data_IF_931243232103
#
_entry.id   IF_931243232103
#
_cell.length_a   1.000
_cell.length_b   1.000
_cell.length_c   1.000
_cell.angle_alpha   90.00
_cell.angle_beta   90.00
_cell.angle_gamma   90.00
#
_symmetry.space_group_name_H-M   'P 1'
#
loop_
_entity.id
_entity.type
_entity.pdbx_description
1 polymer ?
#
# COMPACT_ATOMS: atom_id res chain seq x y z
N UNK A 1 -12.78 -1.09 9.23
CA UNK A 1 -11.50 -1.82 8.70
C UNK A 1 -11.73 -1.78 7.29
N UNK A 2 -10.47 -1.13 6.26
CA UNK A 2 -10.44 -1.18 5.34
C UNK A 2 -11.13 -2.72 4.05
N UNK A 3 -11.73 -2.53 3.78
CA UNK A 3 -12.45 -3.55 3.13
C UNK A 3 -11.58 -3.83 1.58
N UNK A 4 -10.43 -4.87 1.42
CA UNK A 4 -9.88 -5.40 0.08
C UNK A 4 -10.63 -6.00 -0.74
N UNK A 5 -10.76 -5.72 -1.39
CA UNK A 5 -11.38 -6.58 -3.15
C UNK A 5 -10.08 -7.70 -3.18
N UNK A 6 -10.76 -8.57 -3.89
CA UNK A 6 -9.87 -9.76 -4.02
C UNK A 6 -8.81 -9.25 -5.09
N UNK A 7 -8.63 -8.27 -6.13
CA UNK A 7 -7.53 -7.67 -6.65
C UNK A 7 -7.62 -6.23 -6.69
N UNK A 8 -6.45 -5.78 -6.47
CA UNK A 8 -6.22 -4.11 -6.22
C UNK A 8 -4.60 -4.18 -7.44
N UNK A 9 -4.76 -2.84 -8.17
CA UNK A 9 -3.42 -2.79 -8.72
C UNK A 9 -3.76 -1.29 -8.30
N UNK A 10 -1.66 -0.80 -8.34
CA UNK A 10 -1.49 0.79 -8.21
C UNK A 10 -1.57 1.19 -9.55
N UNK A 11 -1.79 2.12 -9.12
CA UNK A 11 -1.87 3.35 -9.96
C UNK A 11 -1.26 5.17 -9.61
N UNK A 12 0.19 4.30 -10.15
CA UNK A 12 1.35 5.44 -9.65
C UNK A 12 0.63 6.94 -10.85
N UNK A 13 0.80 8.37 -10.01
CA UNK A 13 0.48 9.51 -11.08
C UNK A 13 1.57 10.47 -10.40
N UNK A 14 3.00 10.57 -10.65
CA UNK A 14 3.60 11.19 -10.28
C UNK A 14 3.49 12.46 -10.07
N UNK A 15 2.74 13.16 -11.29
CA UNK A 15 2.48 14.23 -11.62
C UNK A 15 0.86 14.75 -12.02
N UNK A 16 0.16 14.12 -11.03
CA UNK A 16 -1.31 14.38 -11.17
C UNK A 16 -1.57 14.72 -13.09
N UNK A 17 -1.21 14.01 -13.64
CA UNK A 17 -1.79 14.14 -15.37
C UNK A 17 -1.93 12.80 -15.86
N UNK A 18 -1.67 11.65 -14.99
CA UNK A 18 -2.32 10.34 -15.80
C UNK A 18 -3.72 9.97 -15.59
N UNK A 19 -4.20 10.29 -14.47
CA UNK A 19 -5.44 9.74 -13.49
C UNK A 19 -5.91 9.32 -14.26
N UNK A 20 -7.09 10.52 -14.85
CA UNK A 20 -7.73 9.93 -16.00
C UNK A 20 -8.04 9.05 -16.72
N UNK A 21 -6.42 9.23 -17.52
CA UNK A 21 -6.44 7.77 -18.80
C UNK A 21 -6.32 6.37 -17.84
N UNK A 22 -5.46 6.62 -16.70
CA UNK A 22 -5.31 5.40 -16.19
C UNK A 22 -6.72 4.84 -15.42
N UNK A 23 -7.48 5.59 -14.72
CA UNK A 23 -9.11 5.07 -14.37
C UNK A 23 -9.37 4.65 -15.59
N UNK A 24 -9.77 5.25 -16.81
CA UNK A 24 -10.39 4.61 -18.07
C UNK A 24 -10.19 3.23 -18.03
N UNK A 25 -8.78 2.64 -17.96
CA UNK A 25 -8.65 1.23 -17.86
C UNK A 25 -9.25 0.40 -17.29
N UNK A 26 -9.56 0.53 -15.28
CA UNK A 26 -10.22 0.11 -14.72
C UNK A 26 -11.48 0.09 -15.06
N UNK A 27 -12.12 1.31 -15.12
CA UNK A 27 -13.84 1.07 -16.25
C UNK A 27 -14.05 0.14 -17.41
N UNK A 28 -13.06 -0.21 -18.13
CA UNK A 28 -12.91 -1.33 -19.37
C UNK A 28 -12.89 -2.46 -19.01
N UNK A 29 -12.29 -2.67 -17.74
CA UNK A 29 -12.21 -4.17 -16.95
C UNK A 29 -13.84 -3.77 -16.29
N UNK A 30 -13.80 -3.40 -15.72
CA UNK A 30 -15.35 -3.68 -15.10
C UNK A 30 -16.32 -4.24 -16.17
N UNK A 31 -16.57 -3.66 -17.20
CA UNK A 31 -17.61 -3.72 -18.53
C UNK A 31 -16.91 -4.96 -18.99
N UNK A 32 -15.79 -5.44 -18.77
CA UNK A 32 -15.37 -6.98 -19.53
C UNK A 32 -15.72 -8.16 -17.80
N UNK A 33 -16.76 -7.32 -17.11
CA UNK A 33 -16.91 -8.59 -15.74
C UNK A 33 -15.73 -8.45 -15.06
N UNK A 34 -14.60 -8.13 -14.91
CA UNK A 34 -13.29 -7.98 -14.23
C UNK A 34 -13.26 -6.67 -13.34
N UNK A 35 -13.25 -7.29 -11.96
CA UNK A 35 -13.44 -5.71 -10.81
C UNK A 35 -12.06 -6.06 -10.54
N UNK A 36 -11.12 -4.54 -11.05
CA UNK A 36 -9.95 -4.35 -10.29
C UNK A 36 -10.05 -3.38 -9.42
N UNK A 37 -9.92 -3.13 -8.28
CA UNK A 37 -9.59 -1.73 -7.39
C UNK A 37 -8.54 -0.77 -7.55
N UNK A 38 -8.51 0.27 -8.20
CA UNK A 38 -7.53 1.47 -8.28
C UNK A 38 -7.22 1.55 -7.33
N UNK A 39 -6.00 1.76 -6.97
CA UNK A 39 -5.35 2.50 -5.42
C UNK A 39 -3.97 3.28 -5.67
N UNK A 40 -4.13 4.68 -5.84
CA UNK A 40 -3.55 5.57 -6.21
C UNK A 40 -1.99 5.55 -4.96
N UNK A 41 -0.99 5.38 -5.57
CA UNK A 41 0.24 5.44 -4.53
C UNK A 41 1.25 6.33 -4.94
N UNK A 42 1.72 7.02 -4.17
CA UNK A 42 2.77 7.28 -4.09
C UNK A 42 4.13 7.69 -2.94
N UNK A 43 5.38 7.48 -2.95
CA UNK A 43 6.25 7.53 -1.58
C UNK A 43 6.51 8.92 -1.36
N UNK A 44 6.83 8.57 -0.12
CA UNK A 44 7.26 10.20 0.28
C UNK A 44 8.73 10.31 -0.27
N UNK A 45 9.45 9.50 -1.18
CA UNK A 45 10.37 10.31 -1.87
C UNK A 45 10.20 11.13 -2.89
N UNK A 46 8.84 10.87 -3.72
CA UNK A 46 8.41 11.32 -4.74
C UNK A 46 7.81 12.60 -4.38
N UNK A 47 7.26 12.69 -3.39
CA UNK A 47 6.71 13.53 -3.19
C UNK A 47 7.79 15.04 -2.60
N UNK A 48 8.99 14.39 -2.16
CA UNK A 48 9.91 15.07 -2.10
C UNK A 48 10.40 15.79 -3.34
N UNK A 49 10.88 15.04 -4.36
CA UNK A 49 11.56 15.31 -5.65
C UNK A 49 10.20 16.35 -6.33
N UNK A 50 9.34 15.81 -6.48
CA UNK A 50 8.07 16.79 -6.76
C UNK A 50 7.63 17.76 -6.72
N UNK A 51 7.70 18.19 -4.79
CA UNK A 51 7.25 18.95 -4.24
C UNK A 51 5.75 19.19 -4.30
N UNK A 52 5.23 18.09 -4.02
CA UNK A 52 4.04 17.45 -4.15
C UNK A 52 3.59 17.30 -2.20
N UNK A 53 2.16 17.87 -2.04
CA UNK A 53 1.76 17.42 -0.57
C UNK A 53 1.22 15.58 -0.84
N UNK A 54 1.01 14.68 0.20
CA UNK A 54 0.13 13.34 0.14
C UNK A 54 -0.89 13.83 -0.08
N UNK A 55 -1.72 14.77 0.56
CA UNK A 55 -3.21 15.08 0.10
C UNK A 55 -3.61 15.40 -1.54
N UNK A 56 -2.42 15.63 -1.82
CA UNK A 56 -2.57 16.03 -3.32
C UNK A 56 -3.19 14.28 -4.42
N UNK A 57 -2.57 13.18 -3.60
CA UNK A 57 -3.05 12.23 -4.65
C UNK A 57 -4.70 11.73 -3.84
N UNK A 58 -5.02 12.18 -2.84
CA UNK A 58 -6.00 12.25 -2.50
C UNK A 58 -7.36 12.30 -2.93
N UNK A 59 -6.80 13.83 -3.59
CA UNK A 59 -7.98 15.00 -4.26
C UNK A 59 -7.70 14.73 -6.02
N UNK A 60 -6.73 14.39 -6.43
CA UNK A 60 -6.61 13.37 -7.89
C UNK A 60 -7.71 11.95 -7.82
N UNK A 61 -7.46 11.16 -6.81
CA UNK A 61 -8.48 10.44 -7.19
C UNK A 61 -9.54 10.68 -6.86
N UNK A 62 -10.51 11.10 -6.12
CA UNK A 62 -11.54 11.42 -5.61
C UNK A 62 -12.32 12.74 -7.45
N UNK A 63 -11.10 13.30 -7.63
CA UNK A 63 -11.52 13.75 -8.89
C UNK A 63 -11.55 13.07 -9.94
N UNK A 64 -11.14 11.96 -10.39
CA UNK A 64 -10.84 11.23 -11.34
C UNK A 64 -12.15 9.96 -11.01
N UNK A 65 -12.35 9.74 -9.91
CA UNK A 65 -13.70 8.82 -9.76
C UNK A 65 -14.89 9.52 -9.66
N UNK A 66 -15.06 10.91 -9.38
CA UNK A 66 -16.04 11.71 -9.40
C UNK A 66 -16.37 11.98 -10.90
N UNK A 67 -15.21 12.18 -12.15
CA UNK A 67 -14.88 12.63 -13.53
C UNK A 67 -15.84 11.23 -14.09
N UNK A 68 -15.82 10.19 -13.76
CA UNK A 68 -15.73 9.07 -14.62
C UNK A 68 -16.89 8.17 -13.71
N UNK A 69 -17.87 8.39 -13.15
CA UNK A 69 -19.02 8.20 -12.12
C UNK A 69 -18.53 6.57 -11.68
N UNK A 70 -17.37 6.58 -10.81
CA UNK A 70 -16.93 5.25 -10.50
C UNK A 70 -17.83 4.73 -9.20
N UNK A 71 -18.45 3.97 -9.14
CA UNK A 71 -19.47 3.64 -7.37
C UNK A 71 -19.04 2.78 -6.69
N UNK A 72 -17.35 2.08 -7.10
CA UNK A 72 -16.78 0.94 -6.55
C UNK A 72 -15.74 1.23 -5.49
N UNK A 73 -15.04 0.48 -4.92
CA UNK A 73 -14.05 0.79 -3.95
C UNK A 73 -13.02 1.77 -4.91
N UNK A 74 -12.08 1.95 -4.08
CA UNK A 74 -10.85 2.69 -4.55
C UNK A 74 -10.06 3.21 -3.24
N UNK A 75 -8.81 3.45 -3.09
CA UNK A 75 -8.08 3.68 -1.91
C UNK A 75 -6.78 4.04 -2.78
N UNK A 76 -6.19 4.90 -1.45
CA UNK A 76 -4.78 5.82 -1.79
C UNK A 76 -3.76 4.97 -0.79
N UNK A 77 -2.98 5.00 -1.35
CA UNK A 77 -1.34 4.10 -0.23
C UNK A 77 -0.37 5.39 -0.59
N UNK A 78 0.10 5.13 1.10
CA UNK A 78 1.22 5.57 1.42
C UNK A 78 2.38 4.60 1.22
N UNK A 79 2.83 4.81 -0.06
CA UNK A 79 4.02 3.61 -0.33
C UNK A 79 4.81 4.25 0.22
N UNK A 80 6.03 2.73 0.55
CA UNK A 80 6.83 3.05 1.40
C UNK A 80 7.57 4.18 2.32
N UNK A 81 6.74 3.48 3.18
CA UNK A 81 6.31 4.45 4.54
C UNK A 81 7.12 4.15 5.87
N UNK A 82 7.64 4.68 6.67
CA UNK A 82 8.69 4.39 8.13
C UNK A 82 7.68 5.67 8.75
N UNK A 83 8.04 5.16 10.13
CA UNK A 83 7.70 5.73 11.27
C UNK A 83 8.05 7.17 11.12
N UNK A 84 8.87 8.00 10.85
CA UNK A 84 9.34 9.37 11.04
C UNK A 84 8.59 9.48 9.29
N UNK A 85 7.69 9.18 8.72
CA UNK A 85 7.11 9.95 7.11
C UNK A 85 5.65 9.65 7.30
N UNK A 86 5.13 8.56 8.56
CA UNK A 86 3.72 8.39 7.97
C UNK A 86 2.74 9.43 8.53
N UNK A 87 3.51 10.56 9.66
CA UNK A 87 2.54 11.17 10.39
C UNK A 87 1.54 12.29 9.51
N UNK A 88 2.07 12.46 8.43
CA UNK A 88 1.02 13.49 6.74
C UNK A 88 0.81 12.98 6.25
N UNK A 89 0.57 11.15 6.44
CA UNK A 89 -0.13 10.86 5.33
C UNK A 89 -1.66 10.04 5.98
N UNK A 90 -1.73 10.07 7.57
CA UNK A 90 -2.97 9.50 8.34
C UNK A 90 -4.24 9.95 7.92
N UNK A 91 -4.35 11.41 7.63
CA UNK A 91 -5.27 12.24 6.90
C UNK A 91 -6.31 11.45 5.81
N UNK A 92 -5.12 11.57 5.01
CA UNK A 92 -5.43 11.41 3.39
C UNK A 92 -5.21 9.92 2.69
N UNK A 93 -4.64 8.91 3.24
CA UNK A 93 -4.60 8.06 2.93
C UNK A 93 -5.10 6.33 3.88
N UNK A 94 -5.71 5.61 3.07
CA UNK A 94 -6.48 4.50 3.87
C UNK A 94 -5.78 3.26 3.59
N UNK A 95 -4.76 3.23 2.90
CA UNK A 95 -3.71 1.87 2.68
C UNK A 95 -2.47 2.33 2.68
N UNK A 96 -1.45 1.35 3.61
CA UNK A 96 0.03 2.05 4.11
C UNK A 96 0.81 0.42 3.58
N UNK A 97 1.89 0.65 2.88
CA UNK A 97 2.66 -0.06 2.39
C UNK A 97 4.19 0.13 3.43
N UNK A 98 3.94 -0.32 4.72
CA UNK A 98 5.10 -0.63 5.26
C UNK A 98 6.48 -0.94 5.33
N UNK A 99 7.53 0.16 4.81
CA UNK A 99 8.63 -0.33 4.57
C UNK A 99 9.69 -0.60 5.65
N UNK A 100 10.25 -1.96 5.94
CA UNK A 100 10.81 -2.34 7.10
C UNK A 100 12.30 -2.62 6.67
N UNK A 101 12.65 -2.07 4.85
CA UNK A 101 14.58 -2.37 4.79
C UNK A 101 15.35 -2.19 5.81
N UNK A 102 15.11 -0.68 6.14
CA UNK A 102 16.11 -0.16 6.80
C UNK A 102 16.01 -1.43 8.60
N UNK A 103 15.09 -1.97 8.57
CA UNK A 103 15.66 -2.78 10.22
C UNK A 103 15.80 -4.15 9.38
N UNK A 104 16.20 -4.61 8.41
CA UNK A 104 16.72 -5.64 8.34
C UNK A 104 18.37 -5.86 8.14
N UNK A 105 18.72 -6.77 9.09
CA UNK A 105 19.94 -7.12 9.11
C UNK A 105 20.98 -6.34 10.40
N UNK A 106 20.19 -5.76 11.09
CA UNK A 106 20.78 -5.23 12.37
C UNK A 106 21.09 -6.10 13.10
N UNK A 107 22.16 -5.25 13.88
CA UNK A 107 22.42 -6.46 15.32
C UNK A 107 21.73 -6.25 16.20
N UNK A 108 21.41 -7.08 16.78
CA UNK A 108 20.62 -7.54 17.92
C UNK A 108 21.36 -7.91 18.92
N UNK A 109 20.78 -7.85 20.15
CA UNK A 109 21.55 -7.96 21.31
C UNK A 109 21.26 -9.52 21.20
N UNK A 110 22.36 -10.48 22.16
CA UNK A 110 22.49 -12.03 22.64
C UNK A 110 20.94 -11.65 23.55
N UNK A 111 21.25 -11.30 24.41
CA UNK A 111 19.71 -11.41 25.82
C UNK A 111 18.38 -11.27 24.48
N UNK A 112 18.21 -10.22 23.66
CA UNK A 112 17.08 -10.08 22.79
C UNK A 112 16.47 -11.48 21.84
N UNK A 113 17.63 -11.75 21.42
CA UNK A 113 17.59 -13.26 20.66
C UNK A 113 17.17 -14.52 21.91
N UNK A 114 17.53 -14.81 23.01
CA UNK A 114 17.25 -15.35 23.99
C UNK A 114 15.81 -15.35 24.86
N UNK A 115 15.41 -13.85 24.67
CA UNK A 115 14.28 -13.91 25.25
C UNK A 115 13.24 -13.70 24.37
N UNK A 116 13.72 -13.59 22.94
CA UNK A 116 12.37 -13.83 21.78
C UNK A 116 12.44 -15.58 21.60
N UNK A 117 13.28 -16.38 21.49
CA UNK A 117 13.06 -17.36 21.61
C UNK A 117 12.46 -18.32 23.01
N UNK A 118 12.48 -17.63 24.07
CA UNK A 118 11.80 -18.31 25.28
C UNK A 118 10.53 -17.68 25.20
N UNK A 119 10.34 -16.43 24.63
CA UNK A 119 8.51 -16.04 24.69
C UNK A 119 7.83 -16.46 23.19
N UNK A 120 8.68 -17.30 22.41
CA UNK A 120 8.07 -17.97 21.32
C UNK A 120 8.12 -19.54 20.75
N UNK A 121 8.24 -20.20 22.01
CA UNK A 121 8.66 -21.45 21.86
C UNK A 121 7.86 -22.76 21.18
N UNK A 122 7.08 -22.00 21.21
CA UNK A 122 5.85 -22.83 19.88
C UNK A 122 6.02 -22.86 18.34
N UNK A 123 7.57 -22.11 18.33
CA UNK A 123 7.50 -21.87 16.99
C UNK A 123 8.79 -22.54 16.77
N UNK A 124 9.69 -23.75 18.48
CA UNK A 124 10.41 -23.92 18.25
C UNK A 124 10.35 -25.76 17.95
N UNK A 125 10.84 -26.36 16.77
CA UNK A 125 10.54 -27.69 16.17
C UNK A 125 10.93 -28.21 14.47
N UNK A 126 10.50 -28.69 14.24
CA UNK A 126 11.02 -29.75 13.09
C UNK A 126 9.53 -29.67 12.17
N UNK A 127 9.82 -28.86 11.08
CA UNK A 127 8.57 -29.08 10.04
C UNK A 127 8.50 -30.24 9.49
N UNK A 128 7.46 -30.65 9.33
CA UNK A 128 6.98 -32.18 9.02
C UNK A 128 6.18 -32.20 7.51
N UNK A 129 5.54 -30.74 7.77
CA UNK A 129 5.02 -30.75 6.23
C UNK A 129 4.91 -29.14 5.88
N UNK A 130 5.54 -29.32 4.62
CA UNK A 130 5.27 -27.81 3.92
C UNK A 130 3.83 -28.17 2.36
N UNK A 131 3.02 -28.13 2.82
CA UNK A 131 1.86 -28.16 1.49
C UNK A 131 2.11 -26.99 1.75
N UNK A 132 2.09 -26.46 0.23
CA UNK A 132 2.17 -25.15 -0.44
C UNK A 132 1.14 -24.46 -0.03
N UNK A 133 2.14 -22.88 0.39
CA UNK A 133 0.47 -22.07 0.55
C UNK A 133 0.17 -21.68 -0.55
N UNK A 134 -1.01 -21.52 -0.74
CA UNK A 134 -2.18 -21.38 -1.48
C UNK A 134 -2.08 -20.11 -2.57
#
# INVERSE_FOLDING_TARGET
MLELDKYSLGVGDRFAHQAAAQFRAFVQLAELGKRVTPVWNKSNREHSFVGSEPSSVQIAAQRAVQQLDWQTHWHVDADHIQLQTVDRYLDCTDFFTIDVADSIGGTVSDGDVTDFVARHAELVGDISHTEGLP
#
